data_IF_357341621327
#
_entry.id   IF_357341621327
#
_cell.length_a   1.000
_cell.length_b   1.000
_cell.length_c   1.000
_cell.angle_alpha   90.00
_cell.angle_beta   90.00
_cell.angle_gamma   90.00
#
_symmetry.space_group_name_H-M   'P 1'
#
loop_
_entity.id
_entity.type
_entity.pdbx_description
1 polymer ?
#
# COMPACT_ATOMS: atom_id res chain seq x y z
N UNK A 1 -24.10 -17.58 9.80
CA UNK A 1 -23.68 -17.43 11.59
C UNK A 1 -22.12 -17.39 11.45
N UNK A 2 -21.64 -16.09 11.81
CA UNK A 2 -20.29 -16.03 12.47
C UNK A 2 -19.01 -16.33 11.92
N UNK A 3 -18.38 -16.21 11.04
CA UNK A 3 -17.11 -16.78 10.59
C UNK A 3 -15.98 -15.20 10.07
N UNK A 4 -16.57 -14.27 10.90
CA UNK A 4 -16.21 -12.71 10.80
C UNK A 4 -14.79 -12.11 12.09
N UNK A 5 -14.65 -13.12 12.81
CA UNK A 5 -14.19 -12.57 14.23
C UNK A 5 -12.93 -12.63 13.72
N UNK A 6 -11.94 -11.33 13.18
CA UNK A 6 -10.64 -10.96 13.10
C UNK A 6 -10.66 -11.15 11.29
N UNK A 7 -11.31 -10.75 10.33
CA UNK A 7 -11.12 -10.45 9.25
C UNK A 7 -11.14 -8.83 9.12
N UNK A 8 -9.78 -8.09 8.80
CA UNK A 8 -10.62 -6.78 7.76
C UNK A 8 -10.84 -6.79 6.68
N UNK A 9 -10.08 -7.84 5.76
CA UNK A 9 -10.89 -7.71 4.50
C UNK A 9 -10.59 -9.03 3.90
N UNK A 10 -11.75 -9.27 3.11
CA UNK A 10 -12.30 -10.62 2.25
C UNK A 10 -12.57 -10.14 0.94
N UNK A 11 -11.30 -10.99 0.27
CA UNK A 11 -11.61 -10.84 -1.40
C UNK A 11 -11.94 -11.98 -1.57
N UNK A 12 -12.78 -12.08 -2.43
CA UNK A 12 -13.75 -13.67 -3.22
C UNK A 12 -13.83 -13.38 -4.59
N UNK A 13 -12.97 -14.17 -5.53
CA UNK A 13 -13.17 -14.55 -6.95
C UNK A 13 -13.08 -13.08 -8.08
N UNK A 14 -12.15 -11.82 -7.48
CA UNK A 14 -12.50 -10.82 -8.07
C UNK A 14 -12.13 -11.21 -9.40
N UNK A 15 -12.35 -10.58 -10.54
CA UNK A 15 -11.69 -10.57 -12.18
C UNK A 15 -12.15 -9.11 -11.78
N UNK A 16 -10.96 -8.64 -12.96
CA UNK A 16 -10.96 -7.38 -13.38
C UNK A 16 -10.58 -7.10 -14.95
N UNK A 17 -11.85 -6.46 -15.92
CA UNK A 17 -11.38 -6.64 -17.22
C UNK A 17 -11.55 -5.18 -17.73
N UNK A 18 -10.71 -4.41 -18.47
CA UNK A 18 -10.62 -3.21 -19.10
C UNK A 18 -11.46 -2.88 -20.72
N UNK A 19 -12.16 -2.67 -20.92
CA UNK A 19 -13.17 -2.29 -22.39
C UNK A 19 -11.73 -2.18 -22.83
N UNK A 20 -11.84 -2.46 -24.27
CA UNK A 20 -10.43 -1.60 -25.45
C UNK A 20 -11.47 -1.11 -26.63
N UNK A 21 -10.73 -0.46 -27.07
CA UNK A 21 -11.57 -0.03 -28.48
C UNK A 21 -12.08 -1.11 -29.48
N UNK A 22 -13.23 -0.31 -29.94
CA UNK A 22 -14.18 -1.53 -31.05
C UNK A 22 -12.91 -2.97 -31.87
N UNK A 23 -13.32 -3.75 -31.70
CA UNK A 23 -12.98 -5.16 -32.32
C UNK A 23 -11.80 -5.99 -31.19
N UNK A 24 -11.34 -5.14 -30.33
CA UNK A 24 -10.38 -5.09 -29.84
C UNK A 24 -10.63 -6.35 -28.49
N UNK A 25 -10.04 -7.30 -28.06
CA UNK A 25 -10.66 -8.18 -26.67
C UNK A 25 -10.35 -7.70 -25.41
N UNK A 26 -11.16 -7.42 -24.39
CA UNK A 26 -10.77 -6.60 -23.27
C UNK A 26 -9.31 -6.99 -22.55
N UNK A 27 -8.77 -6.14 -21.94
CA UNK A 27 -7.62 -6.63 -21.13
C UNK A 27 -7.93 -7.10 -19.71
N UNK A 28 -7.33 -8.35 -19.68
CA UNK A 28 -7.30 -9.10 -18.38
C UNK A 28 -6.37 -8.56 -17.40
N UNK A 29 -6.94 -7.42 -16.80
CA UNK A 29 -5.93 -6.83 -15.46
C UNK A 29 -6.02 -7.93 -14.27
N UNK A 30 -6.75 -8.59 -13.97
CA UNK A 30 -7.26 -9.65 -12.55
C UNK A 30 -7.80 -10.46 -13.22
N UNK A 31 -7.33 -11.54 -12.42
CA UNK A 31 -7.86 -13.46 -12.67
C UNK A 31 -8.31 -13.83 -11.27
N UNK A 32 -9.92 -13.72 -11.31
CA UNK A 32 -9.82 -14.82 -9.91
C UNK A 32 -8.76 -14.56 -8.49
N UNK A 33 -8.95 -13.38 -8.08
CA UNK A 33 -8.07 -13.28 -6.86
C UNK A 33 -9.23 -13.46 -5.69
N UNK A 34 -8.33 -14.36 -5.03
CA UNK A 34 -9.02 -14.83 -3.78
C UNK A 34 -7.84 -14.34 -2.62
N UNK A 35 -7.68 -13.38 -1.36
CA UNK A 35 -7.24 -12.90 -0.59
C UNK A 35 -8.08 -12.68 0.79
N UNK A 36 -7.61 -13.13 2.03
CA UNK A 36 -7.91 -12.74 3.13
C UNK A 36 -7.01 -12.03 3.91
N UNK A 37 -6.99 -10.68 4.51
CA UNK A 37 -6.72 -10.18 5.53
C UNK A 37 -6.97 -9.93 6.84
N UNK A 38 -6.16 -10.47 8.17
CA UNK A 38 -6.73 -9.96 9.54
C UNK A 38 -6.16 -8.72 10.12
N UNK A 39 -7.26 -8.29 10.66
CA UNK A 39 -7.14 -7.77 11.47
C UNK A 39 -5.71 -7.06 12.00
N UNK A 40 -4.79 -6.22 11.85
CA UNK A 40 -3.54 -5.68 12.41
C UNK A 40 -2.48 -6.53 11.59
N UNK A 41 -2.66 -7.02 10.63
CA UNK A 41 -2.20 -7.24 9.22
C UNK A 41 -1.26 -6.43 8.70
N UNK A 42 -0.16 -6.69 8.82
CA UNK A 42 0.62 -6.02 7.69
C UNK A 42 0.70 -7.21 6.08
N UNK A 43 0.42 -6.77 5.52
CA UNK A 43 0.21 -7.65 3.98
C UNK A 43 1.23 -7.14 3.16
N UNK A 44 2.28 -7.58 1.85
CA UNK A 44 2.51 -7.35 1.33
C UNK A 44 2.12 -7.45 -0.47
N UNK A 45 1.68 -7.03 -1.53
CA UNK A 45 1.39 -7.64 -2.42
C UNK A 45 2.80 -7.08 -3.55
N UNK A 46 3.79 -8.45 -3.57
CA UNK A 46 4.77 -8.30 -4.65
C UNK A 46 4.47 -8.85 -6.24
N UNK A 47 4.99 -8.03 -7.04
CA UNK A 47 5.20 -8.52 -8.21
C UNK A 47 5.76 -7.44 -9.21
N UNK A 48 5.94 -8.06 -10.60
CA UNK A 48 6.38 -7.46 -11.46
C UNK A 48 4.96 -6.30 -12.02
N UNK A 49 6.11 -4.73 -12.32
CA UNK A 49 4.86 -4.26 -13.15
C UNK A 49 3.80 -4.65 -13.96
N UNK A 50 2.31 -4.09 -13.92
CA UNK A 50 1.54 -4.48 -14.90
C UNK A 50 0.97 -5.68 -14.45
N UNK A 51 1.38 -6.35 -13.31
CA UNK A 51 0.88 -7.23 -12.61
C UNK A 51 -0.51 -7.05 -12.12
N UNK A 52 -1.09 -6.17 -12.42
CA UNK A 52 -2.68 -5.60 -11.74
C UNK A 52 -2.67 -5.37 -10.12
N UNK A 53 -1.52 -4.93 -9.22
CA UNK A 53 -1.32 -4.80 -8.15
C UNK A 53 -2.11 -3.47 -7.56
N UNK A 54 -1.78 -2.41 -8.19
CA UNK A 54 -2.60 -1.17 -8.01
C UNK A 54 -4.00 -1.27 -8.47
N UNK A 55 -4.57 -2.01 -9.81
CA UNK A 55 -5.50 -2.28 -10.09
C UNK A 55 -6.60 -3.15 -8.76
N UNK A 56 -6.04 -3.90 -8.10
CA UNK A 56 -6.78 -4.66 -6.64
C UNK A 56 -6.65 -3.62 -5.64
N UNK A 57 -5.35 -2.77 -5.84
CA UNK A 57 -5.60 -1.79 -4.16
C UNK A 57 -6.72 -0.95 -4.83
N UNK A 58 -6.88 -0.57 -5.85
CA UNK A 58 -7.91 0.59 -6.62
C UNK A 58 -9.57 0.11 -5.94
N UNK A 59 -9.65 -1.53 -6.05
CA UNK A 59 -10.52 -2.10 -6.05
C UNK A 59 -10.61 -1.93 -4.50
N UNK A 60 -10.00 -2.37 -3.81
CA UNK A 60 -9.65 -2.67 -2.39
C UNK A 60 -9.99 -1.18 -1.55
N UNK A 61 -9.75 0.21 -2.09
CA UNK A 61 -10.05 1.55 -1.88
C UNK A 61 -11.50 1.92 -2.29
N UNK A 62 -12.24 1.40 -2.99
CA UNK A 62 -13.43 1.62 -3.71
C UNK A 62 -13.45 2.32 -4.84
N UNK A 63 -12.28 2.46 -5.67
CA UNK A 63 -12.05 3.50 -6.45
C UNK A 63 -12.47 3.07 -7.81
N UNK A 64 -12.55 1.64 -8.09
CA UNK A 64 -13.21 0.31 -9.13
C UNK A 64 -14.07 -0.72 -8.23
N UNK A 65 -14.79 -0.80 -9.48
CA UNK A 65 -15.83 -1.61 -9.15
C UNK A 65 -14.86 -3.20 -9.77
N UNK A 66 -15.26 -3.91 -9.62
CA UNK A 66 -14.68 -5.55 -9.76
C UNK A 66 -15.36 -5.95 -11.00
N UNK A 67 -15.42 -6.42 -12.38
CA UNK A 67 -16.07 -7.17 -13.52
C UNK A 67 -17.14 -8.40 -12.81
N UNK A 68 -16.19 -9.14 -11.92
CA UNK A 68 -17.09 -10.33 -11.22
C UNK A 68 -16.37 -10.45 -9.91
N UNK A 69 -17.10 -11.47 -9.12
CA UNK A 69 -16.36 -11.42 -7.22
C UNK A 69 -16.85 -10.17 -6.88
N UNK A 70 -16.31 -10.25 -5.68
CA UNK A 70 -16.34 -8.89 -4.32
C UNK A 70 -15.51 -8.91 -3.55
N UNK A 71 -15.50 -7.86 -2.71
CA UNK A 71 -14.55 -7.04 -1.93
C UNK A 71 -15.48 -6.57 -0.64
N UNK A 72 -14.69 -7.66 0.41
CA UNK A 72 -15.66 -7.04 1.89
C UNK A 72 -14.65 -6.27 2.88
N UNK A 73 -14.65 -5.47 3.62
CA UNK A 73 -13.95 -4.61 4.56
C UNK A 73 -14.97 -4.66 5.90
N UNK A 74 -14.54 -5.63 6.73
CA UNK A 74 -15.37 -6.10 8.09
C UNK A 74 -16.44 -6.54 7.64
N UNK A 75 -16.72 -7.37 6.70
CA UNK A 75 -18.01 -8.23 6.67
C UNK A 75 -19.20 -7.09 5.01
N UNK A 76 -18.89 -5.97 5.17
CA UNK A 76 -19.63 -4.83 4.58
C UNK A 76 -18.57 -4.81 3.01
N UNK A 77 -19.97 -5.19 1.49
CA UNK A 77 -19.45 -4.36 0.79
C UNK A 77 -18.40 -3.63 0.19
N UNK A 78 -17.70 -3.40 -0.49
CA UNK A 78 -16.86 -2.18 -0.43
C UNK A 78 -17.56 -2.04 -2.27
N UNK A 79 -18.20 -1.07 -1.92
CA UNK A 79 -19.09 0.21 -3.25
C UNK A 79 -18.46 1.03 -3.51
N UNK A 80 -18.09 1.38 -2.44
CA UNK A 80 -17.20 3.20 -2.95
C UNK A 80 -16.26 3.63 -1.45
N UNK A 81 -15.17 4.15 -1.99
CA UNK A 81 -14.48 4.95 -1.05
C UNK A 81 -15.02 5.57 0.31
N UNK A 82 -14.25 4.65 1.58
CA UNK A 82 -14.48 4.92 2.72
C UNK A 82 -13.52 6.00 3.67
N UNK A 83 -13.74 6.49 4.54
CA UNK A 83 -12.99 6.81 5.53
C UNK A 83 -12.48 5.57 6.23
N UNK A 84 -12.83 4.89 6.37
CA UNK A 84 -11.91 3.55 7.28
C UNK A 84 -10.91 3.01 6.28
N UNK A 85 -10.48 3.25 4.65
CA UNK A 85 -9.66 2.53 4.22
C UNK A 85 -9.22 3.99 3.49
N UNK A 86 -7.80 4.17 3.58
CA UNK A 86 -7.29 5.47 3.53
C UNK A 86 -5.97 4.86 2.45
N UNK A 87 -5.75 5.44 1.27
CA UNK A 87 -4.91 5.37 0.53
C UNK A 87 -3.52 6.23 0.55
N UNK A 88 -2.35 5.53 0.76
CA UNK A 88 -1.01 5.99 0.40
C UNK A 88 -0.25 5.92 -1.22
N UNK A 89 -0.47 6.81 -1.92
CA UNK A 89 -0.29 6.74 -3.42
C UNK A 89 1.48 7.02 -3.70
N UNK A 90 1.67 6.78 -5.09
CA UNK A 90 3.04 6.73 -5.28
C UNK A 90 3.16 8.26 -5.47
N UNK A 91 2.58 9.43 -5.99
CA UNK A 91 2.99 10.49 -6.30
C UNK A 91 2.64 11.35 -5.53
N UNK A 92 2.31 10.55 -3.91
CA UNK A 92 2.21 11.41 -2.66
C UNK A 92 0.87 12.18 -2.66
N UNK A 93 0.21 12.61 -3.55
CA UNK A 93 -1.22 12.95 -3.96
C UNK A 93 -1.22 13.96 -2.71
N UNK A 94 -0.84 15.10 -2.28
CA UNK A 94 -0.69 16.04 -1.75
C UNK A 94 -1.25 17.18 -2.55
N UNK A 95 -2.24 18.20 -1.48
CA UNK A 95 -2.87 19.27 -1.98
C UNK A 95 -1.81 19.91 -2.40
N UNK A 96 -1.79 20.47 -3.67
CA UNK A 96 -0.35 21.39 -3.75
C UNK A 96 -0.77 22.99 -3.06
N UNK A 97 -1.95 23.50 -3.11
CA UNK A 97 -2.32 24.59 -2.46
C UNK A 97 -2.62 24.55 -1.19
N UNK A 98 -2.49 23.34 -0.20
CA UNK A 98 -2.51 23.58 1.38
C UNK A 98 -1.17 22.89 1.63
N UNK A 99 -1.12 23.69 2.86
CA UNK A 99 0.56 23.41 3.75
C UNK A 99 0.12 22.32 4.68
N UNK A 100 1.73 21.07 4.97
CA UNK A 100 1.75 20.42 5.24
C UNK A 100 0.97 20.51 6.21
N UNK A 101 0.54 21.16 7.20
CA UNK A 101 -0.55 20.84 8.34
C UNK A 101 -2.11 20.84 7.41
N UNK A 102 -2.55 21.72 6.77
CA UNK A 102 -3.38 21.28 6.31
C UNK A 102 -3.73 20.43 5.34
N UNK A 103 -2.45 19.72 4.94
CA UNK A 103 -2.80 18.06 4.12
C UNK A 103 -3.30 16.89 5.58
N UNK A 104 -2.52 17.04 6.72
CA UNK A 104 -2.56 16.14 7.44
C UNK A 104 -4.16 16.41 8.05
N UNK A 105 -4.55 18.01 8.05
CA UNK A 105 -5.77 18.18 9.20
C UNK A 105 -6.49 17.75 7.88
N UNK A 106 -6.88 17.45 6.53
CA UNK A 106 -7.91 17.66 5.63
C UNK A 106 -8.89 16.34 5.89
N UNK A 107 -8.23 15.08 6.24
CA UNK A 107 -9.33 13.75 6.83
C UNK A 107 -9.82 14.21 8.02
N UNK A 108 -9.06 14.34 8.94
CA UNK A 108 -9.70 15.13 10.22
C UNK A 108 -11.15 16.30 10.07
N UNK A 109 -10.89 17.83 9.16
CA UNK A 109 -11.69 18.11 8.47
C UNK A 109 -12.86 17.63 7.98
N UNK A 110 -12.61 16.32 7.08
CA UNK A 110 -13.68 15.54 6.93
C UNK A 110 -14.36 14.89 7.43
N UNK A 111 -13.78 14.24 9.01
CA UNK A 111 -14.61 13.91 9.81
C UNK A 111 -15.68 15.08 10.85
N UNK A 112 -15.10 15.91 10.89
CA UNK A 112 -16.01 17.25 11.71
C UNK A 112 -15.44 17.53 13.05
N UNK A 113 -13.84 17.13 13.28
CA UNK A 113 -13.61 17.47 14.01
C UNK A 113 -13.81 19.04 14.76
N UNK A 114 -13.31 19.83 15.74
CA UNK A 114 -12.93 21.40 15.60
C UNK A 114 -11.61 21.49 15.19
N UNK A 115 -11.56 22.94 15.11
CA UNK A 115 -9.97 23.45 14.51
C UNK A 115 -8.84 22.91 15.26
N UNK A 116 -9.06 23.16 16.92
CA UNK A 116 -7.76 23.28 18.22
C UNK A 116 -7.84 21.73 18.02
N UNK A 117 -8.07 20.76 17.75
CA UNK A 117 -8.14 19.34 18.49
C UNK A 117 -7.35 18.65 16.68
N UNK A 118 -8.28 19.23 15.58
CA UNK A 118 -7.38 19.13 14.64
C UNK A 118 -5.92 19.31 14.09
N UNK A 119 -5.42 20.68 14.86
CA UNK A 119 -4.41 21.39 14.77
C UNK A 119 -3.20 20.40 15.71
N UNK A 120 -3.85 19.83 16.93
CA UNK A 120 -2.77 19.65 18.07
C UNK A 120 -3.13 17.76 17.40
N UNK A 121 -3.97 17.02 17.11
CA UNK A 121 -3.57 15.52 16.32
C UNK A 121 -2.35 16.16 15.06
N UNK A 122 -2.74 16.91 14.14
CA UNK A 122 -1.99 17.16 13.20
C UNK A 122 -0.39 17.43 13.76
N UNK A 123 -0.10 18.33 14.81
CA UNK A 123 1.22 18.51 15.11
C UNK A 123 1.61 17.06 15.77
N UNK A 124 1.12 16.34 16.83
CA UNK A 124 1.68 15.45 17.25
C UNK A 124 2.09 14.39 16.24
N UNK A 125 1.37 14.40 14.70
CA UNK A 125 1.91 13.37 13.20
C UNK A 125 3.21 14.24 12.77
N UNK A 126 2.99 14.99 12.53
CA UNK A 126 4.14 16.18 12.35
C UNK A 126 5.36 16.07 12.85
N UNK A 127 4.81 15.57 14.04
CA UNK A 127 5.94 15.50 15.17
C UNK A 127 6.93 14.00 15.49
N UNK A 128 6.19 13.01 14.79
CA UNK A 128 6.27 11.32 14.74
C UNK A 128 7.04 11.68 13.44
N UNK A 129 6.72 11.87 12.55
CA UNK A 129 7.24 11.81 10.49
C UNK A 129 8.23 13.17 10.50
N UNK A 130 9.13 13.55 11.89
CA UNK A 130 10.07 14.25 11.84
C UNK A 130 9.88 15.74 10.60
N UNK A 131 8.79 16.32 10.66
CA UNK A 131 8.54 17.42 9.86
C UNK A 131 8.61 18.60 10.88
N UNK A 132 8.76 18.67 11.79
CA UNK A 132 8.85 19.87 12.99
C UNK A 132 9.43 20.85 11.96
N UNK A 133 9.22 22.42 12.11
CA UNK A 133 9.42 23.54 11.62
C UNK A 133 9.22 23.75 10.23
N UNK A 134 8.62 22.89 9.57
CA UNK A 134 7.87 22.79 8.18
C UNK A 134 6.45 22.59 8.08
N UNK A 135 5.65 22.53 9.21
CA UNK A 135 4.22 23.30 9.39
C UNK A 135 3.49 23.99 8.06
N UNK A 136 3.90 25.02 7.64
CA UNK A 136 4.03 26.05 6.60
C UNK A 136 4.12 25.51 5.75
N UNK A 137 4.63 24.68 4.84
CA UNK A 137 5.40 24.66 4.30
C UNK A 137 4.65 23.90 3.06
N UNK A 138 4.36 24.49 1.61
CA UNK A 138 3.94 23.89 0.76
C UNK A 138 4.43 22.45 0.05
N UNK A 139 3.91 22.05 -0.58
CA UNK A 139 4.64 20.83 -1.17
C UNK A 139 5.61 21.35 -2.02
N UNK A 140 5.76 22.45 -2.57
CA UNK A 140 7.02 22.48 -3.63
C UNK A 140 7.84 22.85 -2.90
N UNK A 141 7.82 23.41 -1.50
CA UNK A 141 9.04 23.96 -0.67
C UNK A 141 9.28 22.86 0.06
N UNK A 142 9.18 21.46 -0.16
CA UNK A 142 10.00 20.51 0.29
C UNK A 142 10.23 19.15 -0.45
N UNK A 143 11.03 18.71 0.21
CA UNK A 143 11.87 17.17 -0.44
C UNK A 143 10.60 16.45 -0.98
N UNK A 144 11.37 15.29 -1.64
CA UNK A 144 10.16 14.09 -2.18
C UNK A 144 9.88 13.71 -0.74
N UNK A 145 11.24 12.77 -0.08
CA UNK A 145 11.15 12.04 0.98
C UNK A 145 10.29 12.70 2.18
N UNK A 146 10.39 14.19 2.83
CA UNK A 146 9.42 15.11 3.22
C UNK A 146 7.76 15.06 2.73
N UNK A 147 7.82 15.26 1.22
CA UNK A 147 6.13 14.79 0.74
C UNK A 147 6.07 13.43 1.20
N UNK A 148 6.77 12.80 1.62
CA UNK A 148 6.29 10.96 1.17
C UNK A 148 5.81 10.87 2.83
N UNK A 149 6.72 11.47 3.60
CA UNK A 149 6.59 11.41 5.42
C UNK A 149 4.77 11.87 5.83
N UNK A 150 4.93 13.23 4.49
CA UNK A 150 3.47 14.16 4.79
C UNK A 150 2.58 13.31 3.88
N UNK A 151 2.58 12.79 3.30
CA UNK A 151 1.47 11.48 2.56
C UNK A 151 0.75 10.56 3.20
N UNK A 152 2.20 10.36 3.78
CA UNK A 152 2.01 8.87 5.44
C UNK A 152 0.81 9.60 6.33
N UNK A 153 1.32 10.66 7.12
CA UNK A 153 0.68 11.28 8.00
C UNK A 153 -0.57 11.99 8.05
N UNK A 154 -0.71 12.44 6.54
CA UNK A 154 -2.11 12.47 6.50
C UNK A 154 -2.85 11.20 6.41
N UNK A 155 -2.08 10.11 5.88
CA UNK A 155 -3.13 8.87 5.43
C UNK A 155 -3.38 8.23 6.92
N UNK A 156 -2.28 8.27 8.30
CA UNK A 156 -2.71 7.90 9.21
C UNK A 156 -3.50 9.03 10.26
N UNK A 157 -3.47 9.96 10.16
CA UNK A 157 -4.37 10.94 11.22
C UNK A 157 -5.51 10.71 11.47
N UNK A 158 -6.47 10.47 9.93
CA UNK A 158 -7.66 10.29 10.34
C UNK A 158 -8.18 8.73 11.43
N UNK A 159 -7.07 8.18 11.60
CA UNK A 159 -7.58 7.21 12.31
C UNK A 159 -8.00 5.70 11.92
N UNK A 160 -7.57 5.38 10.56
CA UNK A 160 -8.26 4.55 9.33
C UNK A 160 -8.07 3.09 10.01
N UNK A 161 -9.25 2.33 9.43
CA UNK A 161 -8.95 0.53 10.29
C UNK A 161 -8.09 0.10 8.94
N UNK A 162 -8.02 0.25 8.32
CA UNK A 162 -7.23 -0.32 7.32
C UNK A 162 -6.34 1.25 6.14
N UNK A 163 -4.81 0.52 6.07
CA UNK A 163 -3.86 1.59 5.30
C UNK A 163 -3.43 0.86 4.12
N UNK A 164 -3.90 1.35 2.48
CA UNK A 164 -3.47 0.67 1.31
C UNK A 164 -2.19 1.69 0.99
N UNK A 165 -1.55 0.99 0.41
CA UNK A 165 -0.17 1.91 0.29
C UNK A 165 -0.04 1.34 -1.10
N UNK A 166 0.38 2.10 -2.38
CA UNK A 166 1.06 1.86 -3.22
C UNK A 166 2.05 2.45 -3.72
N UNK A 167 3.01 1.19 -4.00
CA UNK A 167 4.25 1.58 -3.66
C UNK A 167 5.13 3.14 -3.85
N UNK A 168 5.06 3.01 -2.41
CA UNK A 168 5.05 4.58 -1.30
C UNK A 168 6.49 4.76 -1.18
N UNK A 169 7.70 4.29 -1.49
CA UNK A 169 8.73 4.41 -1.72
C UNK A 169 9.42 4.51 -3.06
N UNK A 170 8.73 4.36 -4.43
CA UNK A 170 9.10 4.31 -5.55
C UNK A 170 10.14 5.26 -6.36
N UNK A 171 9.71 6.67 -5.89
CA UNK A 171 10.31 7.99 -6.30
C UNK A 171 11.37 8.45 -5.13
N UNK A 172 11.67 7.82 -3.79
CA UNK A 172 12.88 8.33 -3.33
C UNK A 172 14.15 7.56 -3.12
N UNK A 173 15.30 8.25 -3.02
CA UNK A 173 16.82 7.75 -3.41
C UNK A 173 17.08 6.61 -2.53
N UNK A 174 18.03 5.39 -2.24
CA UNK A 174 17.98 4.93 -1.80
C UNK A 174 18.46 4.84 0.09
N UNK A 175 18.61 5.50 0.41
CA UNK A 175 19.18 6.41 2.06
C UNK A 175 17.67 7.02 2.66
N UNK A 176 17.12 7.48 1.89
CA UNK A 176 15.77 8.21 2.27
C UNK A 176 14.51 7.24 2.20
N UNK A 177 14.82 6.41 1.53
CA UNK A 177 13.81 4.82 1.06
C UNK A 177 14.06 4.10 2.64
N UNK A 178 15.36 3.98 2.83
CA UNK A 178 15.58 2.81 3.94
C UNK A 178 14.96 3.45 5.28
N UNK A 179 15.08 4.69 5.81
CA UNK A 179 14.67 5.44 6.60
C UNK A 179 13.78 5.72 7.15
N UNK A 180 12.92 5.76 5.74
CA UNK A 180 11.43 5.81 5.82
C UNK A 180 10.77 4.75 5.91
N UNK A 181 10.99 2.98 5.41
CA UNK A 181 10.37 1.70 5.53
C UNK A 181 10.74 1.77 6.98
N UNK A 182 12.00 2.09 7.62
CA UNK A 182 12.00 1.57 9.28
C UNK A 182 10.92 2.31 9.93
N UNK A 183 10.58 4.00 9.39
CA UNK A 183 9.34 4.52 10.34
C UNK A 183 8.12 4.33 9.92
N UNK A 184 8.16 3.74 8.68
CA UNK A 184 6.72 2.91 8.62
C UNK A 184 6.49 1.84 9.47
N UNK A 185 7.62 0.88 9.86
CA UNK A 185 7.54 0.02 10.48
C UNK A 185 7.29 0.18 11.61
N UNK A 186 7.83 1.46 12.14
CA UNK A 186 7.63 2.08 13.39
C UNK A 186 6.29 2.30 13.86
N UNK A 187 5.78 3.09 12.87
CA UNK A 187 4.12 3.99 13.24
C UNK A 187 3.21 2.84 13.00
N UNK A 188 3.23 1.71 12.10
CA UNK A 188 2.27 0.48 11.81
C UNK A 188 2.45 -0.15 12.99
N UNK A 189 3.54 -0.89 13.68
CA UNK A 189 3.77 -1.39 15.02
C UNK A 189 2.92 -1.12 16.21
N UNK A 190 3.05 0.55 16.00
CA UNK A 190 2.50 0.87 17.65
C UNK A 190 0.96 1.58 17.41
N UNK A 191 0.70 1.37 15.94
CA UNK A 191 -1.09 1.82 15.62
C UNK A 191 -2.00 0.07 15.55
N UNK A 192 -1.33 -0.72 15.55
CA UNK A 192 -1.55 -2.39 15.22
C UNK A 192 -2.55 -2.17 13.95
N UNK A 193 -2.54 -1.24 12.83
CA UNK A 193 -3.03 -1.13 12.11
C UNK A 193 -2.78 -2.03 10.53
N UNK A 194 -3.94 -2.52 10.30
CA UNK A 194 -3.94 -3.42 8.86
C UNK A 194 -3.25 -2.48 8.12
N UNK A 195 -2.55 -3.10 7.09
CA UNK A 195 -1.60 -2.23 5.86
C UNK A 195 -1.53 -4.00 4.77
N UNK A 196 -2.34 -2.97 3.75
CA UNK A 196 -1.93 -3.87 2.11
C UNK A 196 -0.76 -2.46 2.04
N UNK A 197 0.00 -3.50 1.09
CA UNK A 197 1.27 -2.49 1.13
C UNK A 197 1.62 -3.20 -0.68
N UNK A 198 1.72 -2.58 -1.15
CA UNK A 198 1.99 -2.98 -2.86
C UNK A 198 3.63 -2.23 -3.02
N UNK A 199 4.37 -3.31 -3.96
CA UNK A 199 5.78 -3.38 -4.16
C UNK A 199 6.24 -4.12 -5.07
N UNK A 200 7.00 -3.83 -5.51
CA UNK A 200 7.95 -4.66 -6.91
C UNK A 200 9.30 -4.78 -6.44
N UNK A 201 9.80 -4.22 -5.07
CA UNK A 201 10.93 -4.91 -4.23
C UNK A 201 10.64 -5.79 -3.29
N UNK A 202 11.27 -7.14 -3.36
CA UNK A 202 11.34 -8.05 -2.48
C UNK A 202 12.02 -7.57 -1.42
N UNK A 203 12.78 -7.00 -1.13
CA UNK A 203 13.31 -6.71 0.26
C UNK A 203 12.34 -5.98 0.93
N UNK A 204 11.26 -4.84 0.55
CA UNK A 204 10.41 -4.12 1.11
C UNK A 204 9.56 -4.98 1.48
N UNK A 205 9.13 -5.91 0.86
CA UNK A 205 8.10 -6.68 0.72
C UNK A 205 8.48 -7.77 2.63
N UNK A 206 9.63 -8.31 2.19
CA UNK A 206 10.03 -8.88 3.53
C UNK A 206 9.99 -8.30 4.59
N UNK A 207 10.51 -6.69 4.24
CA UNK A 207 11.31 -6.35 5.79
C UNK A 207 9.77 -5.59 6.71
N UNK A 208 9.09 -5.38 5.73
CA UNK A 208 7.51 -4.83 6.36
C UNK A 208 6.68 -5.73 6.36
N UNK A 209 5.91 -6.59 5.64
CA UNK A 209 5.28 -8.10 6.12
C UNK A 209 5.20 -8.51 7.22
N UNK A 210 3.89 -9.47 7.41
CA UNK A 210 3.51 -10.11 7.82
C UNK A 210 3.22 -11.46 6.92
N UNK A 211 2.96 -10.99 5.97
CA UNK A 211 2.78 -12.47 4.89
C UNK A 211 3.25 -11.27 3.81
N UNK A 212 3.25 -11.94 2.58
CA UNK A 212 3.84 -11.86 1.26
C UNK A 212 3.42 -12.52 0.06
N UNK A 213 1.95 -11.83 -0.42
CA UNK A 213 1.42 -12.37 -1.53
C UNK A 213 2.00 -12.47 -2.67
N UNK A 214 2.73 -13.01 -3.67
CA UNK A 214 3.16 -12.74 -4.93
C UNK A 214 2.36 -12.97 -5.76
N UNK A 215 1.99 -12.03 -6.98
CA UNK A 215 0.86 -12.19 -7.82
C UNK A 215 2.05 -12.17 -9.24
N UNK A 216 1.42 -13.27 -10.32
CA UNK A 216 1.86 -13.22 -11.49
C UNK A 216 1.35 -12.52 -12.57
N UNK A 217 2.14 -12.59 -13.69
CA UNK A 217 1.44 -11.02 -14.97
C UNK A 217 0.75 -11.78 -15.73
N UNK A 218 -0.65 -10.90 -16.24
CA UNK A 218 -1.32 -11.35 -17.64
C UNK A 218 -2.29 -12.35 -17.72
N UNK A 219 -2.91 -12.50 -16.92
CA UNK A 219 -3.77 -12.07 -15.97
C UNK A 219 -2.96 -11.98 -14.49
N UNK A 220 -3.27 -10.89 -13.88
CA UNK A 220 -2.88 -11.13 -12.07
C UNK A 220 -3.75 -12.36 -11.56
N UNK A 221 -2.83 -13.21 -10.55
CA UNK A 221 -2.89 -14.12 -9.94
C UNK A 221 -2.22 -13.96 -9.15
N UNK A 222 -2.78 -14.87 -8.01
CA UNK A 222 -2.38 -14.91 -6.59
C UNK A 222 -1.14 -16.39 -6.67
N UNK A 223 -0.04 -16.27 -7.22
CA UNK A 223 0.81 -17.48 -7.27
C UNK A 223 1.31 -18.11 -5.92
N UNK A 224 1.66 -17.36 -4.62
CA UNK A 224 1.59 -17.97 -3.44
C UNK A 224 1.93 -16.69 -2.40
N UNK A 225 1.76 -17.65 -1.29
CA UNK A 225 1.61 -17.03 0.23
C UNK A 225 2.74 -17.01 0.96
N UNK A 226 3.63 -16.52 1.50
CA UNK A 226 5.01 -15.96 1.96
C UNK A 226 4.53 -16.03 3.35
N UNK A 227 4.56 -16.82 4.69
CA UNK A 227 4.32 -16.05 5.95
C UNK A 227 6.38 -15.80 6.52
N UNK A 228 5.60 -14.33 7.11
CA UNK A 228 7.57 -13.78 7.48
C UNK A 228 7.60 -14.25 8.83
N UNK A 229 8.65 -15.15 9.23
CA UNK A 229 8.86 -15.33 10.20
C UNK A 229 9.78 -14.72 11.15
N UNK A 230 10.00 -13.19 10.88
CA UNK A 230 10.38 -12.31 11.31
C UNK A 230 9.67 -11.82 12.45
N UNK A 231 10.43 -11.32 13.98
CA UNK A 231 9.34 -10.62 14.82
C UNK A 231 9.15 -8.81 14.50
N UNK A 232 8.45 -8.63 15.42
CA UNK A 232 7.83 -7.11 15.66
C UNK A 232 8.33 -6.34 16.75
N UNK A 233 8.68 -5.31 16.97
CA UNK A 233 8.83 -4.53 15.89
C UNK A 233 10.18 -4.65 15.06
N UNK A 234 10.25 -4.20 13.77
CA UNK A 234 11.20 -4.56 12.47
C UNK A 234 12.28 -3.23 12.44
N UNK A 235 13.87 -3.76 12.99
CA UNK A 235 14.70 -3.12 13.35
C UNK A 235 15.39 -3.48 11.74
N UNK A 236 16.65 -2.55 11.71
CA UNK A 236 17.03 -2.60 10.58
C UNK A 236 18.21 -3.45 10.06
N UNK A 237 18.83 -4.04 11.29
CA UNK A 237 19.88 -5.57 11.59
C UNK A 237 19.14 -6.73 10.82
N UNK A 238 17.57 -6.74 10.91
CA UNK A 238 17.08 -7.95 10.46
C UNK A 238 17.05 -8.45 9.40
N UNK A 239 17.45 -7.68 8.28
CA UNK A 239 18.17 -7.20 6.97
C UNK A 239 19.64 -8.47 6.75
N UNK A 240 20.11 -8.06 7.85
CA UNK A 240 20.88 -9.45 7.72
C UNK A 240 21.10 -11.03 8.55
N UNK A 241 19.79 -11.41 8.84
CA UNK A 241 18.90 -12.53 9.04
C UNK A 241 19.04 -13.20 8.61
N UNK A 242 19.82 -14.09 8.79
CA UNK A 242 19.83 -15.80 7.54
C UNK A 242 18.69 -15.56 6.89
N UNK A 243 17.35 -15.83 7.87
CA UNK A 243 16.15 -16.26 7.23
C UNK A 243 15.86 -15.31 6.25
N UNK A 244 15.89 -14.30 6.29
CA UNK A 244 15.82 -12.15 5.80
C UNK A 244 16.37 -12.99 4.44
N UNK A 245 17.32 -13.18 4.13
CA UNK A 245 18.87 -13.55 3.03
C UNK A 245 18.40 -14.60 2.12
N UNK A 246 17.70 -15.79 2.55
CA UNK A 246 17.42 -16.84 2.11
C UNK A 246 16.08 -16.15 1.33
N UNK A 247 15.43 -15.84 1.87
CA UNK A 247 13.51 -15.76 1.74
C UNK A 247 13.93 -14.76 0.57
N UNK A 248 14.48 -13.61 0.62
CA UNK A 248 14.67 -12.63 -0.73
C UNK A 248 15.49 -13.32 -1.84
N UNK A 249 16.47 -14.37 -1.55
CA UNK A 249 16.85 -14.82 -3.26
C UNK A 249 16.08 -15.94 -3.18
N UNK A 250 14.92 -16.89 -2.07
CA UNK A 250 14.01 -17.48 -2.72
C UNK A 250 12.67 -16.64 -3.28
N UNK A 251 12.16 -15.86 -3.47
CA UNK A 251 11.32 -14.93 -4.24
C UNK A 251 12.00 -14.34 -5.24
N UNK A 252 13.51 -14.01 -4.87
CA UNK A 252 14.43 -13.57 -6.10
C UNK A 252 13.88 -14.48 -7.26
N UNK A 253 14.32 -15.63 -7.34
CA UNK A 253 14.56 -17.61 -7.95
C UNK A 253 13.04 -17.47 -8.96
N UNK A 254 11.87 -17.07 -7.92
CA UNK A 254 10.66 -17.41 -8.02
C UNK A 254 10.23 -16.36 -8.96
N UNK A 255 10.42 -15.41 -9.15
CA UNK A 255 9.75 -14.04 -9.53
C UNK A 255 10.48 -13.76 -11.10
N UNK A 256 12.22 -14.30 -10.85
CA UNK A 256 12.32 -14.29 -12.04
C UNK A 256 11.97 -14.63 -13.46
N UNK A 257 11.56 -15.42 -13.98
CA UNK A 257 10.35 -15.64 -15.01
C UNK A 257 9.70 -15.06 -15.25
N UNK A 258 9.17 -14.36 -14.36
CA UNK A 258 8.15 -13.08 -14.78
C UNK A 258 8.58 -11.61 -14.80
N UNK A 259 9.41 -11.17 -14.39
CA UNK A 259 10.81 -10.25 -14.87
C UNK A 259 11.52 -10.25 -16.45
N UNK A 260 11.23 -11.37 -16.63
CA UNK A 260 12.47 -11.26 -18.45
C UNK A 260 10.88 -11.61 -19.35
N UNK A 261 9.84 -12.19 -19.28
CA UNK A 261 8.82 -11.79 -19.81
C UNK A 261 8.36 -10.24 -19.92
N UNK A 262 8.23 -9.78 -19.18
CA UNK A 262 7.42 -8.60 -19.04
C UNK A 262 8.54 -7.21 -19.49
N UNK A 263 9.67 -7.89 -19.94
CA UNK A 263 10.38 -6.85 -20.53
C UNK A 263 11.20 -6.96 -22.04
N UNK A 264 10.48 -8.46 -22.40
CA UNK A 264 11.02 -8.78 -23.37
C UNK A 264 9.66 -7.97 -24.75
N UNK A 265 8.47 -6.85 -24.06
CA UNK A 265 7.46 -6.41 -24.67
C UNK A 265 7.18 -5.32 -25.10
N UNK A 266 8.29 -4.43 -24.98
CA UNK A 266 8.62 -3.30 -25.10
C UNK A 266 9.33 -2.76 -26.47
N UNK A 267 9.88 -3.51 -27.15
CA UNK A 267 11.15 -3.68 -28.56
C UNK A 267 10.35 -3.90 -29.65
N UNK A 268 9.04 -4.00 -29.40
CA UNK A 268 8.13 -4.01 -30.92
C UNK A 268 7.36 -3.44 -31.34
N UNK A 269 7.34 -2.07 -30.53
CA UNK A 269 6.16 -0.92 -31.28
C UNK A 269 7.60 0.56 -31.23
N UNK A 270 7.93 0.31 -32.70
CA UNK A 270 8.41 1.19 -33.74
C UNK A 270 7.97 1.14 -34.62
#
# INVERSE_FOLDING_TARGET
>A
MRASDGMQLTIEAVIKQFPTGRGQLPVHALDRIDLHVRTGEFVSLLGPSGCGKSTLLNIIAGFLTPTAGRVLHQGEPVTRPDRRRTVVFQDYALFPWMTVQQNIEFGLKAQGLDPSRRADIARDFISRVHLLGFENRYPHEISGGMKQRAAIARALAPNPDMILMDEPFGALDAQTRVLLQEEVARLTAHTRKTVLFVTHSIEEAVFLADRVVVMSTRPGRIRSEITVSLSRPRIPEMRYDPWFIRTVQELWQALKPEWQEGSGNHDSAH
#
